data_IF_360532581838
#
_entry.id   IF_360532581838
#
_cell.length_a   1.000
_cell.length_b   1.000
_cell.length_c   1.000
_cell.angle_alpha   90.00
_cell.angle_beta   90.00
_cell.angle_gamma   90.00
#
_symmetry.space_group_name_H-M   'P 1'
#
loop_
_entity.id
_entity.type
_entity.pdbx_description
1 polymer ?
#
# COMPACT_ATOMS: atom_id res chain seq x y z
N UNK A 1 -2.44 -13.58 -19.32
CA UNK A 1 -2.59 -14.77 -20.57
C UNK A 1 -4.08 -14.49 -21.17
N UNK A 2 -5.18 -14.43 -19.73
CA UNK A 2 -6.55 -14.99 -20.25
C UNK A 2 -6.59 -13.10 -21.61
N UNK A 3 -5.93 -12.39 -21.59
CA UNK A 3 -6.42 -11.05 -22.40
C UNK A 3 -5.45 -11.94 -23.57
N UNK A 4 -4.83 -11.80 -23.58
CA UNK A 4 -3.99 -12.64 -25.06
C UNK A 4 -4.58 -13.05 -25.87
N UNK A 5 -5.21 -14.58 -25.11
CA UNK A 5 -6.05 -15.30 -25.53
C UNK A 5 -7.47 -14.85 -26.09
N UNK A 6 -7.97 -13.85 -25.80
CA UNK A 6 -9.44 -13.47 -25.79
C UNK A 6 -9.12 -11.89 -25.79
N UNK A 7 -8.66 -11.21 -26.67
CA UNK A 7 -8.49 -9.84 -26.48
C UNK A 7 -10.07 -9.28 -26.64
N UNK A 8 -9.43 -8.00 -25.81
CA UNK A 8 -10.98 -6.84 -25.61
C UNK A 8 -11.53 -6.38 -26.59
N UNK A 9 -10.54 -6.08 -27.52
CA UNK A 9 -10.48 -5.63 -29.09
C UNK A 9 -11.64 -6.09 -30.05
N UNK A 10 -11.50 -7.45 -29.84
CA UNK A 10 -12.69 -8.20 -30.57
C UNK A 10 -14.29 -8.08 -30.25
N UNK A 11 -14.29 -7.72 -29.22
CA UNK A 11 -15.71 -7.57 -28.63
C UNK A 11 -16.01 -5.80 -28.72
N UNK A 12 -15.72 -4.46 -29.19
CA UNK A 12 -15.85 -3.72 -29.09
C UNK A 12 -17.59 -2.58 -29.38
N UNK A 13 -17.75 -3.73 -30.58
CA UNK A 13 -19.40 -3.30 -31.08
C UNK A 13 -20.15 -4.65 -30.44
N UNK A 14 -19.86 -5.28 -29.47
CA UNK A 14 -20.81 -6.18 -28.87
C UNK A 14 -20.91 -5.55 -27.54
N UNK A 15 -22.08 -6.63 -27.21
CA UNK A 15 -22.72 -6.66 -25.39
C UNK A 15 -21.63 -7.08 -24.58
N UNK A 16 -20.53 -7.75 -24.83
CA UNK A 16 -19.43 -7.30 -24.15
C UNK A 16 -18.52 -6.54 -23.90
N UNK A 17 -18.11 -5.09 -24.88
CA UNK A 17 -18.00 -4.42 -24.80
C UNK A 17 -17.50 -3.94 -23.36
N UNK A 18 -16.32 -3.47 -23.08
CA UNK A 18 -16.03 -2.76 -22.07
C UNK A 18 -15.92 -4.09 -20.57
N UNK A 19 -15.95 -5.36 -21.10
CA UNK A 19 -15.76 -6.57 -19.99
C UNK A 19 -13.95 -6.27 -20.19
N UNK A 20 -13.35 -7.30 -19.07
CA UNK A 20 -11.99 -7.82 -19.43
C UNK A 20 -12.40 -9.50 -19.97
N UNK A 21 -11.45 -9.98 -20.29
CA UNK A 21 -10.94 -11.34 -20.39
C UNK A 21 -11.93 -12.76 -19.96
N UNK A 22 -11.60 -11.84 -18.53
CA UNK A 22 -12.14 -12.91 -16.99
C UNK A 22 -13.52 -12.58 -16.72
N UNK A 23 -14.17 -11.47 -16.90
CA UNK A 23 -15.77 -11.17 -17.14
C UNK A 23 -16.08 -11.64 -18.15
N UNK A 24 -15.40 -11.27 -19.59
CA UNK A 24 -16.82 -12.45 -20.27
C UNK A 24 -16.42 -14.43 -20.38
N UNK A 25 -15.37 -14.75 -19.56
CA UNK A 25 -15.69 -16.39 -19.28
C UNK A 25 -16.61 -16.07 -18.30
N UNK A 26 -16.28 -15.74 -16.96
CA UNK A 26 -17.70 -15.67 -15.78
C UNK A 26 -19.25 -15.50 -16.41
N UNK A 27 -19.10 -14.49 -17.34
CA UNK A 27 -20.29 -14.85 -18.18
C UNK A 27 -20.77 -15.93 -19.16
N UNK A 28 -19.68 -16.23 -20.01
CA UNK A 28 -19.88 -17.94 -20.76
C UNK A 28 -20.18 -19.02 -19.59
N UNK A 29 -19.85 -19.02 -18.52
CA UNK A 29 -19.81 -20.28 -17.57
C UNK A 29 -21.15 -19.93 -16.90
N UNK A 30 -22.03 -18.41 -17.12
CA UNK A 30 -23.30 -18.61 -16.40
C UNK A 30 -22.30 -18.10 -14.71
N UNK A 31 -21.62 -17.64 -14.33
CA UNK A 31 -21.11 -17.19 -13.14
C UNK A 31 -21.51 -15.89 -12.46
N UNK A 32 -22.00 -16.00 -11.80
CA UNK A 32 -22.22 -14.74 -10.81
C UNK A 32 -21.92 -14.45 -9.81
N UNK A 33 -21.27 -13.06 -9.84
CA UNK A 33 -19.77 -13.29 -8.52
C UNK A 33 -20.31 -12.31 -7.69
N UNK A 34 -21.57 -11.71 -7.92
CA UNK A 34 -22.50 -10.58 -7.12
C UNK A 34 -23.51 -10.65 -7.36
N UNK A 35 -24.14 -9.76 -6.47
CA UNK A 35 -25.83 -9.39 -6.49
C UNK A 35 -26.25 -10.39 -6.07
N UNK A 36 -27.87 -10.00 -6.08
CA UNK A 36 -29.22 -11.04 -5.96
C UNK A 36 -29.26 -12.38 -5.97
N UNK A 37 -28.71 -12.32 -7.23
CA UNK A 37 -28.45 -13.37 -7.82
C UNK A 37 -26.77 -14.60 -7.99
N UNK A 38 -25.76 -13.90 -6.69
CA UNK A 38 -25.29 -14.43 -6.51
C UNK A 38 -24.70 -16.11 -6.13
N UNK A 39 -24.07 -16.61 -7.27
CA UNK A 39 -23.59 -17.88 -6.85
C UNK A 39 -22.48 -18.52 -5.82
N UNK A 40 -22.44 -19.86 -5.61
CA UNK A 40 -21.65 -20.53 -4.68
C UNK A 40 -20.48 -21.02 -5.49
N UNK A 41 -19.46 -21.11 -4.38
CA UNK A 41 -17.84 -21.26 -5.20
C UNK A 41 -18.14 -22.90 -5.99
N UNK A 42 -18.83 -23.63 -5.45
CA UNK A 42 -18.81 -24.71 -5.79
C UNK A 42 -19.28 -24.13 -7.90
N UNK A 43 -19.90 -23.47 -8.10
CA UNK A 43 -20.20 -23.35 -9.26
C UNK A 43 -18.91 -23.04 -10.27
N UNK A 44 -17.91 -22.80 -9.57
CA UNK A 44 -16.63 -22.44 -10.17
C UNK A 44 -16.03 -24.16 -10.87
N UNK A 45 -16.35 -24.99 -10.19
CA UNK A 45 -16.03 -26.84 -9.79
C UNK A 45 -16.64 -27.54 -10.74
N UNK A 46 -17.91 -26.86 -11.59
CA UNK A 46 -18.97 -27.91 -12.28
C UNK A 46 -18.16 -28.04 -13.48
N UNK A 47 -17.55 -27.23 -13.50
CA UNK A 47 -16.29 -28.01 -15.12
C UNK A 47 -15.01 -27.91 -14.93
N UNK A 48 -13.82 -28.78 -15.67
CA UNK A 48 -13.01 -28.41 -15.30
C UNK A 48 -12.21 -27.49 -15.77
N UNK A 49 -13.03 -26.35 -17.00
CA UNK A 49 -12.85 -24.79 -17.54
C UNK A 49 -12.86 -23.96 -16.73
N UNK A 50 -14.13 -24.49 -16.16
CA UNK A 50 -14.65 -23.30 -15.37
C UNK A 50 -13.96 -23.22 -13.72
N UNK A 51 -13.40 -24.45 -13.07
CA UNK A 51 -12.27 -24.39 -12.35
C UNK A 51 -11.22 -23.52 -12.58
N UNK A 52 -10.26 -23.42 -13.76
CA UNK A 52 -9.29 -21.98 -13.78
C UNK A 52 -9.27 -20.78 -13.72
N UNK A 53 -10.65 -20.54 -13.57
CA UNK A 53 -11.40 -19.27 -13.01
C UNK A 53 -10.99 -18.94 -11.92
N UNK A 54 -11.04 -19.78 -11.03
CA UNK A 54 -10.98 -19.71 -9.40
C UNK A 54 -9.76 -18.78 -8.81
N UNK A 55 -8.59 -19.51 -9.39
CA UNK A 55 -7.12 -18.79 -8.41
C UNK A 55 -7.30 -17.12 -8.92
N UNK A 56 -8.36 -16.58 -10.49
CA UNK A 56 -8.03 -15.16 -10.39
C UNK A 56 -9.21 -14.65 -9.55
N UNK A 57 -10.56 -15.32 -9.78
CA UNK A 57 -11.24 -15.03 -8.81
C UNK A 57 -10.66 -14.40 -7.27
N UNK A 58 -9.74 -15.13 -6.38
CA UNK A 58 -9.50 -15.23 -5.74
C UNK A 58 -8.38 -13.62 -5.18
N UNK A 59 -7.11 -13.73 -6.62
CA UNK A 59 -6.62 -12.92 -6.83
C UNK A 59 -6.93 -11.66 -7.02
N UNK A 60 -7.96 -11.26 -7.43
CA UNK A 60 -8.54 -9.92 -7.75
C UNK A 60 -9.02 -9.55 -6.63
N UNK A 61 -10.14 -10.48 -5.84
CA UNK A 61 -10.44 -10.27 -4.49
C UNK A 61 -9.57 -9.41 -3.49
N UNK A 62 -8.44 -10.55 -3.58
CA UNK A 62 -7.06 -9.44 -2.36
C UNK A 62 -6.83 -8.49 -2.64
N UNK A 63 -6.49 -8.38 -4.50
CA UNK A 63 -5.98 -7.17 -4.49
C UNK A 63 -6.89 -5.86 -4.45
N UNK A 64 -8.27 -6.08 -4.96
CA UNK A 64 -9.37 -5.20 -4.11
C UNK A 64 -9.08 -4.83 -2.92
N UNK A 65 -9.04 -5.84 -1.97
CA UNK A 65 -8.66 -6.01 -1.05
C UNK A 65 -7.49 -4.90 -0.15
N UNK A 66 -6.18 -4.55 -0.95
CA UNK A 66 -4.90 -3.93 -0.95
C UNK A 66 -5.38 -3.03 -1.53
N UNK A 67 -5.46 -2.75 -2.64
CA UNK A 67 -5.96 -1.68 -3.07
C UNK A 67 -6.59 -0.18 -2.25
N UNK A 68 -7.97 -0.55 -0.89
CA UNK A 68 -8.10 0.12 -0.54
C UNK A 68 -7.28 0.25 0.58
N UNK A 69 -6.07 -0.05 0.71
CA UNK A 69 -5.12 0.66 1.99
C UNK A 69 -4.49 1.51 1.43
N UNK A 70 -4.11 2.66 2.62
CA UNK A 70 -3.36 3.67 2.66
C UNK A 70 -2.13 3.55 1.93
N UNK A 71 -1.34 2.49 2.26
CA UNK A 71 -0.14 2.27 1.62
C UNK A 71 0.39 3.01 0.01
N UNK A 72 -0.69 2.83 -0.78
CA UNK A 72 -0.94 3.19 -2.15
C UNK A 72 -0.25 4.79 -2.08
N UNK A 73 -1.29 5.23 -0.98
CA UNK A 73 -1.00 7.07 -1.15
C UNK A 73 0.28 7.43 -0.35
N UNK A 74 1.30 7.04 0.09
CA UNK A 74 2.24 7.39 0.89
C UNK A 74 3.21 6.81 0.11
N UNK A 75 3.13 6.10 -0.87
CA UNK A 75 4.17 5.60 -1.79
C UNK A 75 4.46 6.40 -3.17
N UNK A 76 5.72 7.28 -3.30
CA UNK A 76 5.86 8.21 -4.34
C UNK A 76 6.34 7.47 -5.62
N UNK A 77 6.93 6.74 -5.57
CA UNK A 77 7.45 6.05 -6.54
C UNK A 77 7.33 4.60 -6.54
N UNK A 78 6.89 3.06 -7.50
CA UNK A 78 6.68 2.34 -7.56
C UNK A 78 7.04 1.30 -8.38
N UNK A 79 8.78 1.26 -8.48
CA UNK A 79 9.68 0.30 -9.04
C UNK A 79 9.44 -1.33 -9.43
N UNK A 80 9.27 -1.81 -10.35
CA UNK A 80 8.69 -3.43 -10.26
C UNK A 80 10.73 -3.62 -10.71
N UNK A 81 10.72 -4.74 -10.20
CA UNK A 81 12.12 -5.75 -10.10
C UNK A 81 12.05 -7.15 -9.99
N UNK A 82 11.86 -7.57 -10.92
CA UNK A 82 11.59 -9.10 -10.88
C UNK A 82 12.71 -10.10 -10.37
N UNK A 83 14.02 -9.25 -10.78
CA UNK A 83 15.49 -10.16 -9.97
C UNK A 83 14.90 -9.83 -8.45
N UNK A 84 14.23 -9.83 -8.19
CA UNK A 84 14.19 -9.20 -6.59
C UNK A 84 15.05 -8.69 -5.66
N UNK A 85 16.27 -7.86 -6.79
CA UNK A 85 17.34 -7.11 -5.93
C UNK A 85 16.96 -5.58 -6.95
N UNK A 86 17.17 -4.54 -6.47
CA UNK A 86 17.06 -3.32 -7.21
C UNK A 86 18.06 -2.82 -6.42
N UNK A 87 18.55 -2.01 -7.65
CA UNK A 87 20.17 -0.88 -7.17
C UNK A 87 19.22 0.82 -7.64
N UNK A 88 18.77 1.36 -6.28
CA UNK A 88 18.36 2.65 -6.32
C UNK A 88 19.41 3.46 -6.75
N UNK A 89 19.25 4.41 -7.54
CA UNK A 89 19.59 5.97 -7.91
C UNK A 89 19.61 7.12 -7.10
N UNK A 90 20.90 7.94 -6.82
CA UNK A 90 20.83 9.00 -5.38
C UNK A 90 20.86 10.21 -5.99
N UNK A 91 20.05 11.02 -5.64
CA UNK A 91 20.85 12.52 -5.83
C UNK A 91 21.78 13.26 -5.07
N UNK A 92 23.06 13.32 -5.06
CA UNK A 92 23.96 13.93 -4.17
C UNK A 92 23.74 15.85 -4.59
N UNK A 93 24.08 16.54 -3.93
CA UNK A 93 23.89 17.76 -3.94
C UNK A 93 24.55 18.23 -2.52
N UNK A 94 25.44 18.71 -2.78
CA UNK A 94 26.57 19.13 -1.38
C UNK A 94 26.47 21.10 -1.67
N UNK A 95 25.32 22.10 -2.50
CA UNK A 95 25.65 23.47 -2.90
C UNK A 95 24.31 23.57 -2.77
N UNK A 96 24.10 24.93 -1.52
CA UNK A 96 22.13 25.24 -1.91
C UNK A 96 22.21 25.80 -3.23
N UNK A 97 20.83 25.81 -3.86
CA UNK A 97 20.27 26.28 -4.93
C UNK A 97 20.54 28.07 -5.01
N UNK A 98 20.43 28.67 -4.07
CA UNK A 98 20.69 29.83 -3.97
C UNK A 98 21.95 30.81 -3.69
N UNK A 99 23.01 29.82 -4.31
CA UNK A 99 24.46 29.89 -4.49
C UNK A 99 24.55 30.61 -6.12
N UNK A 100 24.90 32.49 -5.94
CA UNK A 100 24.82 32.66 -7.36
C UNK A 100 26.07 32.41 -7.85
N UNK A 101 26.07 32.23 -9.12
CA UNK A 101 27.37 32.22 -9.94
C UNK A 101 27.36 33.45 -10.76
N UNK A 102 28.56 34.01 -10.91
CA UNK A 102 29.50 35.05 -11.64
C UNK A 102 28.99 34.40 -13.43
N UNK A 103 28.91 35.31 -14.06
CA UNK A 103 29.06 35.11 -15.37
C UNK A 103 30.36 34.57 -15.84
N UNK A 104 30.47 33.72 -17.15
CA UNK A 104 31.59 33.15 -17.17
C UNK A 104 31.59 31.82 -16.36
N UNK A 105 31.68 31.40 -15.11
CA UNK A 105 31.71 30.60 -14.35
C UNK A 105 31.37 29.82 -14.19
N UNK A 106 31.27 28.20 -13.93
CA UNK A 106 30.77 26.71 -13.96
C UNK A 106 29.57 27.17 -13.02
N UNK A 107 28.39 26.59 -12.81
CA UNK A 107 27.09 26.54 -12.26
C UNK A 107 27.79 25.15 -11.38
N UNK A 108 27.36 25.26 -9.97
CA UNK A 108 27.41 24.17 -9.37
C UNK A 108 27.03 22.90 -9.76
N UNK A 109 27.65 21.85 -9.64
CA UNK A 109 26.90 20.59 -10.03
C UNK A 109 26.30 19.66 -9.01
N UNK A 110 24.92 19.34 -9.13
CA UNK A 110 24.99 17.68 -7.88
C UNK A 110 25.22 16.48 -9.22
N UNK A 111 25.39 15.33 -8.29
CA UNK A 111 25.82 14.18 -8.23
C UNK A 111 24.36 13.48 -8.67
N UNK A 112 23.87 12.65 -9.62
CA UNK A 112 23.20 11.39 -9.78
C UNK A 112 23.83 9.93 -10.26
N UNK A 113 23.80 9.06 -8.84
CA UNK A 113 24.82 8.01 -9.29
C UNK A 113 23.83 6.84 -8.61
N UNK A 114 24.04 5.45 -8.75
CA UNK A 114 23.80 4.54 -8.30
C UNK A 114 24.32 4.70 -7.08
N UNK A 115 22.97 4.44 -5.78
CA UNK A 115 23.86 3.85 -4.76
C UNK A 115 24.40 2.51 -4.52
N UNK A 116 25.69 2.52 -3.61
CA UNK A 116 26.35 1.61 -3.35
C UNK A 116 25.65 0.00 -2.67
N UNK A 117 24.68 0.41 -2.35
CA UNK A 117 24.15 -0.56 -1.81
C UNK A 117 22.99 -0.78 -2.89
N UNK A 118 22.43 -2.35 -2.67
CA UNK A 118 21.39 -3.13 -3.48
C UNK A 118 19.88 -3.21 -2.73
N UNK A 119 19.03 -2.86 -2.36
CA UNK A 119 17.93 -3.35 -1.88
C UNK A 119 17.13 -4.78 -2.19
N UNK A 120 17.35 -5.89 -1.16
CA UNK A 120 16.92 -7.02 -0.91
C UNK A 120 15.21 -6.56 -0.88
N UNK A 121 14.34 -7.35 -2.40
CA UNK A 121 13.20 -7.37 -1.37
C UNK A 121 12.77 -8.75 -0.56
N UNK A 122 11.97 -8.22 0.52
CA UNK A 122 11.58 -9.55 1.53
C UNK A 122 10.29 -10.35 0.86
N UNK A 123 9.77 -11.65 1.34
CA UNK A 123 8.81 -11.88 1.22
C UNK A 123 7.71 -11.59 1.94
N UNK A 124 6.60 -11.34 2.11
CA UNK A 124 5.44 -11.26 2.79
C UNK A 124 4.20 -11.73 2.32
N UNK A 125 3.95 -12.87 3.33
CA UNK A 125 2.51 -13.40 2.68
C UNK A 125 1.63 -14.21 3.84
N UNK A 126 0.24 -14.92 3.33
CA UNK A 126 -0.58 -15.48 4.29
C UNK A 126 -0.74 -17.14 3.33
N UNK A 127 -0.86 -18.28 4.17
CA UNK A 127 -1.28 -19.35 4.08
C UNK A 127 -2.81 -19.15 4.70
N UNK A 128 -3.72 -19.52 3.95
CA UNK A 128 -5.03 -19.91 4.54
C UNK A 128 -5.38 -21.52 4.17
N UNK A 129 -5.56 -22.21 5.17
CA UNK A 129 -6.54 -23.83 4.98
C UNK A 129 -7.69 -23.58 5.59
N UNK A 130 -8.28 -24.00 4.17
CA UNK A 130 -10.19 -23.83 4.77
C UNK A 130 -10.27 -25.61 4.07
N UNK A 131 -11.48 -25.86 4.77
CA UNK A 131 -12.13 -27.12 4.39
C UNK A 131 -12.87 -26.79 3.27
N UNK A 132 -12.72 -28.31 2.24
CA UNK A 132 -13.27 -27.73 1.14
C UNK A 132 -15.15 -27.77 0.79
N UNK A 133 -15.85 -28.06 1.91
CA UNK A 133 -17.13 -28.26 2.55
C UNK A 133 -17.16 -26.41 2.75
N UNK A 134 -16.49 -25.70 3.95
CA UNK A 134 -16.61 -24.68 4.07
C UNK A 134 -16.28 -23.85 3.01
N UNK A 135 -15.40 -23.58 2.18
CA UNK A 135 -15.18 -22.80 0.72
C UNK A 135 -16.63 -23.19 -0.17
N UNK A 136 -16.77 -24.44 -0.85
CA UNK A 136 -17.63 -24.48 -1.70
C UNK A 136 -19.18 -24.31 -1.23
N UNK A 137 -19.64 -24.49 -0.65
CA UNK A 137 -21.09 -24.01 0.19
C UNK A 137 -20.85 -22.82 0.36
N UNK A 138 -19.91 -21.56 0.41
CA UNK A 138 -20.24 -20.36 0.82
C UNK A 138 -20.66 -19.71 -0.60
N UNK A 139 -21.17 -18.61 -0.73
CA UNK A 139 -21.87 -17.70 -1.62
C UNK A 139 -20.17 -16.50 -1.86
N UNK A 140 -20.03 -16.56 -3.07
CA UNK A 140 -19.23 -16.11 -3.97
C UNK A 140 -18.70 -14.50 -3.40
N UNK A 141 -20.10 -13.49 -3.25
CA UNK A 141 -19.77 -12.44 -2.71
C UNK A 141 -19.67 -12.33 -1.11
N UNK A 142 -19.55 -13.34 -0.12
CA UNK A 142 -19.27 -13.08 1.22
C UNK A 142 -17.70 -14.03 1.36
N UNK A 143 -17.61 -14.65 0.25
CA UNK A 143 -16.00 -15.13 0.10
C UNK A 143 -14.96 -14.46 -0.36
N UNK A 144 -15.58 -13.60 -1.35
CA UNK A 144 -14.79 -12.38 -1.65
C UNK A 144 -14.61 -11.17 -0.87
N UNK A 145 -15.54 -11.21 0.05
CA UNK A 145 -15.68 -9.95 1.50
C UNK A 145 -14.43 -10.17 2.21
N UNK A 146 -14.02 -11.81 2.42
CA UNK A 146 -13.09 -12.44 3.39
C UNK A 146 -11.67 -12.28 2.55
N UNK A 147 -11.65 -12.38 1.25
CA UNK A 147 -10.52 -12.56 0.69
C UNK A 147 -9.81 -11.19 0.45
N UNK A 148 -10.99 -10.28 0.27
CA UNK A 148 -10.44 -8.47 0.62
C UNK A 148 -10.03 -8.23 2.02
N UNK A 149 -10.61 -9.00 2.79
CA UNK A 149 -10.00 -8.30 4.61
C UNK A 149 -8.77 -9.17 4.56
N UNK A 150 -7.93 -10.35 3.84
CA UNK A 150 -6.76 -10.62 3.91
C UNK A 150 -6.00 -9.73 3.14
N UNK A 151 -6.49 -9.18 1.98
CA UNK A 151 -5.93 -8.04 1.40
C UNK A 151 -5.63 -6.92 1.87
N UNK A 152 -6.44 -6.26 2.86
CA UNK A 152 -6.31 -5.68 3.65
C UNK A 152 -5.12 -5.82 4.42
N UNK A 153 -5.43 -7.03 5.34
CA UNK A 153 -4.22 -7.24 5.96
C UNK A 153 -3.08 -6.86 5.84
N UNK A 154 -2.79 -8.13 4.90
CA UNK A 154 -1.31 -8.00 4.42
C UNK A 154 -0.88 -6.81 3.85
N UNK A 155 -1.67 -5.42 3.70
CA UNK A 155 -1.57 -3.92 2.79
C UNK A 155 -0.76 -3.32 4.28
N UNK A 156 -1.45 -3.69 5.39
CA UNK A 156 -1.70 -3.29 6.69
C UNK A 156 -0.24 -3.70 7.36
N UNK A 157 0.15 -5.02 6.67
CA UNK A 157 1.61 -5.84 7.10
C UNK A 157 2.61 -4.99 6.49
N UNK A 158 2.38 -4.28 5.25
CA UNK A 158 3.42 -3.79 4.33
C UNK A 158 3.55 -2.02 4.78
N UNK A 159 2.43 -1.61 5.39
CA UNK A 159 2.54 -0.10 5.81
C UNK A 159 3.47 -0.20 7.00
N UNK A 160 2.85 -1.16 7.85
CA UNK A 160 4.16 -1.24 9.25
C UNK A 160 5.54 -1.16 8.78
N UNK A 161 6.47 -2.05 8.18
CA UNK A 161 6.83 -2.28 7.45
C UNK A 161 7.94 -0.89 6.53
N UNK A 162 6.78 -0.09 5.89
CA UNK A 162 6.96 1.31 5.19
C UNK A 162 7.43 1.99 6.37
N UNK A 163 6.64 2.35 7.37
CA UNK A 163 6.62 2.75 8.69
C UNK A 163 8.31 2.94 9.28
N UNK A 164 8.32 1.41 9.48
CA UNK A 164 10.05 0.57 10.17
C UNK A 164 11.04 1.29 9.35
N UNK A 165 10.49 1.63 8.43
CA UNK A 165 12.15 2.12 6.78
C UNK A 165 12.19 3.87 7.11
N UNK A 166 10.64 4.14 7.42
CA UNK A 166 10.88 5.60 7.37
C UNK A 166 11.51 5.79 8.87
N UNK A 167 11.20 5.16 9.77
CA UNK A 167 11.62 5.60 11.06
C UNK A 167 13.22 5.46 11.39
N UNK A 168 13.86 4.20 10.70
CA UNK A 168 15.25 4.01 10.58
C UNK A 168 16.25 4.73 9.49
N UNK A 169 15.45 5.41 8.68
CA UNK A 169 15.85 5.74 7.53
C UNK A 169 16.31 8.03 8.34
N UNK A 170 15.33 7.69 9.64
CA UNK A 170 16.11 9.34 9.97
C UNK A 170 16.78 9.54 10.79
N UNK A 171 17.62 9.62 10.71
CA UNK A 171 19.28 9.92 11.93
C UNK A 171 18.27 10.66 12.86
N UNK A 172 17.56 11.35 12.71
CA UNK A 172 17.87 12.56 13.94
C UNK A 172 15.93 12.79 14.24
N UNK A 173 15.91 11.64 15.69
CA UNK A 173 14.29 12.12 15.69
C UNK A 173 14.23 13.54 17.00
N UNK A 174 13.02 13.80 16.48
CA UNK A 174 12.63 15.36 17.55
C UNK A 174 11.63 14.90 18.27
N UNK A 175 12.07 15.36 19.78
CA UNK A 175 11.74 14.68 20.80
C UNK A 175 10.02 16.12 21.66
N UNK A 176 9.85 15.13 21.67
CA UNK A 176 8.37 15.67 22.50
C UNK A 176 9.04 16.74 23.80
N UNK A 177 8.71 17.89 24.36
CA UNK A 177 8.83 18.78 24.83
C UNK A 177 8.70 18.03 26.09
N UNK A 178 7.75 17.41 26.53
CA UNK A 178 7.56 16.62 27.73
C UNK A 178 7.08 15.20 27.03
N UNK A 179 8.47 14.19 27.89
CA UNK A 179 8.09 12.74 27.57
C UNK A 179 6.61 12.40 27.63
N UNK A 180 6.17 11.48 26.95
CA UNK A 180 4.45 10.84 26.82
C UNK A 180 3.68 11.91 27.49
N UNK A 181 3.78 12.98 26.63
CA UNK A 181 2.64 13.94 26.67
C UNK A 181 2.62 14.79 25.35
N UNK A 182 2.31 14.49 24.08
CA UNK A 182 2.25 15.22 22.91
C UNK A 182 1.20 16.34 23.03
N UNK A 183 1.68 17.20 22.66
CA UNK A 183 0.97 18.56 22.88
C UNK A 183 1.15 18.64 20.59
N UNK A 184 -0.09 19.72 20.98
CA UNK A 184 -0.09 20.95 19.64
C UNK A 184 1.49 21.65 18.99
N UNK A 185 1.79 22.08 20.30
CA UNK A 185 3.12 22.59 19.41
C UNK A 185 4.11 21.87 19.34
N UNK A 186 3.94 20.33 19.48
CA UNK A 186 5.08 19.23 19.46
C UNK A 186 5.07 19.11 17.92
N UNK A 187 3.74 19.40 17.31
CA UNK A 187 3.06 18.99 15.88
C UNK A 187 3.57 20.11 14.98
N UNK A 188 3.14 21.40 15.79
CA UNK A 188 4.02 22.43 15.05
C UNK A 188 5.52 22.69 14.83
N UNK A 189 6.12 21.94 16.17
CA UNK A 189 7.37 21.78 15.55
C UNK A 189 7.94 20.33 14.61
N UNK A 190 7.41 19.82 14.63
CA UNK A 190 7.66 18.34 13.52
C UNK A 190 7.11 19.48 12.19
N UNK A 191 6.00 20.02 11.66
CA UNK A 191 5.80 20.44 10.98
C UNK A 191 7.01 22.21 10.39
N UNK A 192 7.58 22.31 11.51
CA UNK A 192 8.83 23.47 10.93
C UNK A 192 9.95 22.85 10.57
N UNK A 193 10.07 21.43 10.91
CA UNK A 193 11.54 20.55 10.52
C UNK A 193 11.10 20.37 8.93
N UNK A 194 10.22 20.97 8.36
CA UNK A 194 9.86 20.97 6.61
C UNK A 194 10.60 21.83 6.08
N UNK A 195 11.58 22.39 5.74
CA UNK A 195 12.21 23.53 5.03
C UNK A 195 12.11 23.62 3.69
N UNK A 196 12.36 22.30 2.50
CA UNK A 196 12.32 22.37 0.83
C UNK A 196 11.16 21.73 0.73
N UNK A 197 9.90 20.80 1.41
CA UNK A 197 9.13 19.73 1.42
C UNK A 197 8.53 20.36 2.36
N UNK A 198 6.79 19.88 2.22
CA UNK A 198 5.59 20.39 2.77
C UNK A 198 4.83 19.06 3.41
N UNK A 199 4.66 19.10 4.42
CA UNK A 199 4.28 18.33 5.08
C UNK A 199 3.40 17.58 5.25
N UNK A 200 2.60 17.15 3.68
CA UNK A 200 1.35 16.51 3.33
C UNK A 200 0.40 15.24 4.13
N UNK A 201 1.56 14.49 4.60
CA UNK A 201 0.41 13.74 5.93
C UNK A 201 1.28 13.25 7.25
N UNK A 202 0.24 13.20 7.94
CA UNK A 202 0.93 12.63 9.58
C UNK A 202 0.72 11.36 9.94
N UNK A 203 1.22 10.42 10.16
CA UNK A 203 0.98 8.70 10.53
C UNK A 203 0.87 8.48 11.64
N UNK A 204 -0.07 8.22 12.63
CA UNK A 204 -0.02 8.26 13.92
C UNK A 204 -0.92 6.40 14.18
N UNK A 205 -0.25 5.90 15.26
CA UNK A 205 -0.73 4.78 16.22
C UNK A 205 -2.61 4.96 16.18
N UNK A 206 -3.49 4.84 16.26
CA UNK A 206 -4.58 4.69 16.49
C UNK A 206 -4.98 5.32 17.79
N UNK A 207 -4.31 4.93 19.15
CA UNK A 207 -3.85 5.41 20.42
C UNK A 207 -3.80 7.20 20.51
N UNK A 208 -2.52 7.23 19.00
CA UNK A 208 -2.00 8.57 19.41
C UNK A 208 -2.88 9.72 18.49
N UNK A 209 -3.15 9.07 17.49
CA UNK A 209 -4.22 9.85 16.21
C UNK A 209 -5.67 10.13 17.52
N UNK A 210 -5.94 9.22 18.35
CA UNK A 210 -7.66 9.80 19.15
C UNK A 210 -7.07 11.09 20.08
N UNK A 211 -5.36 10.96 20.75
CA UNK A 211 -5.10 11.98 21.39
C UNK A 211 -5.05 13.31 20.42
N UNK A 212 -4.51 13.29 19.05
CA UNK A 212 -4.63 13.95 18.75
C UNK A 212 -6.08 14.60 18.15
N UNK A 213 -6.88 14.50 17.94
CA UNK A 213 -8.32 14.72 17.57
C UNK A 213 -8.96 15.20 18.76
N UNK A 214 -8.32 15.02 20.18
CA UNK A 214 -8.80 15.68 21.33
C UNK A 214 -8.37 16.40 21.78
N UNK A 215 -7.12 17.22 20.71
CA UNK A 215 -6.63 18.02 21.44
C UNK A 215 -7.60 19.42 20.67
N UNK A 216 -7.70 20.40 21.68
CA UNK A 216 -8.62 22.14 21.73
C UNK A 216 -8.81 22.76 20.18
N UNK A 217 -7.40 22.66 19.31
CA UNK A 217 -6.77 23.28 18.50
C UNK A 217 -7.60 22.06 16.81
N UNK A 218 -7.90 21.27 17.47
CA UNK A 218 -9.17 20.30 16.51
C UNK A 218 -10.12 20.38 16.42
N UNK A 219 -11.08 20.93 17.34
CA UNK A 219 -12.38 21.25 17.63
C UNK A 219 -12.98 21.47 17.06
N UNK A 220 -11.96 22.58 16.71
CA UNK A 220 -12.68 24.08 15.49
C UNK A 220 -12.98 23.59 14.27
N UNK A 221 -12.20 22.12 13.70
CA UNK A 221 -11.94 21.94 12.20
C UNK A 221 -13.02 21.31 12.06
N UNK A 222 -14.05 21.81 11.31
CA UNK A 222 -15.12 20.95 10.51
C UNK A 222 -14.07 20.34 9.11
N UNK A 223 -13.86 19.14 9.27
CA UNK A 223 -13.62 18.33 7.73
C UNK A 223 -14.53 18.17 6.77
N UNK A 224 -13.71 19.34 5.55
CA UNK A 224 -14.94 19.64 4.73
C UNK A 224 -14.99 18.48 4.18
N UNK A 225 -13.95 16.79 3.90
CA UNK A 225 -14.23 15.74 3.41
C UNK A 225 -14.60 14.66 4.15
N UNK A 226 -15.74 13.75 3.89
CA UNK A 226 -15.83 12.78 4.61
C UNK A 226 -14.48 11.50 4.69
N UNK A 227 -14.39 11.30 5.96
CA UNK A 227 -12.97 10.44 6.05
C UNK A 227 -12.12 10.88 5.94
N UNK A 228 -11.55 12.32 5.85
CA UNK A 228 -10.32 12.88 5.69
C UNK A 228 -10.69 14.09 6.93
N UNK A 229 -9.19 13.58 7.83
CA UNK A 229 -9.19 14.36 9.44
C UNK A 229 -7.79 15.33 8.76
N UNK A 230 -8.06 16.55 8.85
CA UNK A 230 -6.78 17.51 8.24
C UNK A 230 -6.47 18.17 9.65
N UNK A 231 -5.09 18.19 9.62
CA UNK A 231 -4.55 19.18 11.06
C UNK A 231 -4.76 20.68 10.34
N UNK A 232 -4.91 21.72 11.40
CA UNK A 232 -5.11 23.12 11.26
C UNK A 232 -3.91 23.59 10.28
N UNK A 233 -2.75 23.14 10.25
CA UNK A 233 -1.87 23.17 8.91
C UNK A 233 -1.65 22.61 7.30
N UNK A 234 -2.98 21.66 7.85
CA UNK A 234 -3.22 21.28 5.86
C UNK A 234 -2.62 20.01 6.03
N UNK A 235 -1.97 19.22 6.26
CA UNK A 235 -1.54 18.16 6.65
C UNK A 235 -2.94 17.12 6.71
N UNK A 236 -2.71 15.73 6.58
CA UNK A 236 -3.82 15.18 6.68
C UNK A 236 -3.38 14.02 7.79
N UNK A 237 -4.28 14.00 8.43
CA UNK A 237 -3.84 12.78 10.27
C UNK A 237 -4.40 11.53 9.58
N UNK A 238 -3.29 10.19 9.33
CA UNK A 238 -3.55 9.06 8.82
C UNK A 238 -3.55 8.40 9.67
N UNK A 239 -4.58 7.59 10.55
CA UNK A 239 -4.29 6.18 11.77
C UNK A 239 -3.54 4.86 10.55
N UNK A 240 -2.46 4.26 11.34
CA UNK A 240 -1.72 3.54 10.89
C UNK A 240 -2.01 1.67 12.15
N UNK A 241 -2.71 1.57 11.56
CA UNK A 241 -3.34 0.12 12.31
C UNK A 241 -1.93 -1.16 12.62
N UNK A 242 -0.34 -0.83 12.34
CA UNK A 242 0.36 -1.58 12.59
C UNK A 242 1.57 -0.45 13.56
N UNK A 243 1.23 0.41 13.81
CA UNK A 243 2.77 1.28 14.17
C UNK A 243 2.30 1.80 15.95
N UNK A 244 3.44 1.85 16.24
CA UNK A 244 3.71 1.84 17.44
C UNK A 244 3.67 3.09 18.00
N UNK A 245 2.47 3.25 19.13
CA UNK A 245 2.06 4.64 19.96
C UNK A 245 3.72 5.65 20.44
N UNK A 246 4.61 5.06 20.34
CA UNK A 246 6.12 5.19 20.91
C UNK A 246 6.71 6.56 19.79
N UNK A 247 6.10 6.80 18.53
CA UNK A 247 6.37 7.85 17.60
C UNK A 247 4.90 8.33 16.85
N UNK A 248 5.46 9.37 15.94
CA UNK A 248 4.77 10.05 14.61
C UNK A 248 5.70 10.16 13.78
N UNK A 249 5.42 10.12 12.20
CA UNK A 249 6.20 10.29 11.25
C UNK A 249 5.27 11.41 9.85
N UNK A 250 5.95 12.37 10.06
CA UNK A 250 5.61 13.55 9.19
C UNK A 250 6.60 13.30 8.32
N UNK A 251 5.57 13.69 6.92
CA UNK A 251 5.97 12.96 5.38
C UNK A 251 5.69 14.05 4.06
N UNK A 252 5.85 14.32 3.14
CA UNK A 252 5.85 14.07 1.80
C UNK A 252 5.16 13.50 1.15
N UNK A 253 4.57 13.06 0.93
CA UNK A 253 4.43 11.56 0.15
C UNK A 253 4.51 11.36 -1.37
N UNK A 254 4.67 13.11 -1.93
CA UNK A 254 5.08 13.21 -3.43
C UNK A 254 6.80 12.28 -3.23
N UNK A 255 7.58 12.99 -2.02
CA UNK A 255 8.85 12.25 -2.04
C UNK A 255 9.84 11.80 -1.16
N UNK A 256 8.69 11.03 -0.44
CA UNK A 256 9.07 10.71 0.99
C UNK A 256 9.26 9.16 0.56
N UNK A 257 8.61 8.18 0.08
CA UNK A 257 8.89 6.92 0.14
C UNK A 257 8.99 6.59 -1.76
N UNK A 258 9.92 4.94 -1.36
CA UNK A 258 9.45 4.34 -2.93
C UNK A 258 9.41 2.75 -2.32
N UNK A 259 8.69 2.37 -2.89
CA UNK A 259 7.96 0.77 -2.82
C UNK A 259 8.41 0.13 -4.07
N UNK A 260 9.59 -1.26 -3.94
CA UNK A 260 10.09 -2.02 -4.82
C UNK A 260 9.06 -3.44 -4.59
N UNK A 261 8.72 -3.71 -5.63
CA UNK A 261 7.56 -5.21 -5.64
C UNK A 261 8.64 -5.98 -7.15
N UNK A 262 8.57 -7.06 -6.84
CA UNK A 262 8.86 -8.62 -7.78
C UNK A 262 7.94 -8.14 -9.26
N UNK A 263 6.74 -8.31 -9.11
CA UNK A 263 5.67 -8.27 -9.69
C UNK A 263 4.43 -7.97 -8.83
N UNK A 264 2.83 -8.87 -9.32
CA UNK A 264 1.88 -8.46 -8.56
C UNK A 264 1.75 -9.68 -7.58
N UNK A 265 0.72 -9.88 -6.76
CA UNK A 265 1.04 -10.64 -5.52
C UNK A 265 0.56 -12.59 -6.53
N UNK A 266 1.54 -13.19 -5.84
CA UNK A 266 1.34 -14.11 -6.34
C UNK A 266 0.95 -15.43 -5.13
N UNK A 267 -0.04 -15.69 -6.02
CA UNK A 267 -0.83 -16.43 -5.47
C UNK A 267 -0.88 -18.01 -6.13
N UNK A 268 -1.02 -19.33 -5.17
CA UNK A 268 -0.48 -20.52 -5.53
C UNK A 268 -2.19 -21.65 -4.32
N UNK A 269 -2.38 -22.43 -5.19
CA UNK A 269 -3.45 -23.21 -4.16
C UNK A 269 -3.22 -24.40 -4.12
N UNK A 270 -3.52 -25.45 -3.78
CA UNK A 270 -3.06 -26.81 -3.24
C UNK A 270 -4.04 -27.27 -2.50
N UNK A 271 -4.13 -28.61 -2.40
CA UNK A 271 -4.71 -29.29 -1.84
C UNK A 271 -3.70 -30.64 -0.86
N UNK A 272 -4.71 -30.18 0.58
CA UNK A 272 -4.16 -31.23 1.28
C UNK A 272 -5.15 -32.22 1.65
N UNK A 273 -5.06 -33.55 1.25
CA UNK A 273 -5.83 -34.61 1.06
C UNK A 273 -6.32 -35.12 2.24
N UNK A 274 -5.53 -35.73 2.96
CA UNK A 274 -5.17 -36.35 4.15
C UNK A 274 -6.26 -35.28 5.08
N UNK A 275 -5.83 -34.35 4.77
CA UNK A 275 -6.80 -33.08 6.02
C UNK A 275 -8.53 -32.59 4.95
N UNK A 276 -8.69 -32.79 3.67
CA UNK A 276 -9.28 -32.56 3.19
C UNK A 276 -9.72 -31.02 2.95
N UNK A 277 -8.72 -30.92 3.07
CA UNK A 277 -8.52 -28.85 3.12
C UNK A 277 -8.04 -28.33 1.69
N UNK A 278 -8.50 -27.46 1.48
CA UNK A 278 -7.27 -26.41 0.00
C UNK A 278 -6.87 -25.18 1.09
N UNK A 279 -5.63 -25.21 0.27
CA UNK A 279 -4.81 -24.69 0.87
C UNK A 279 -4.65 -23.06 -0.27
N UNK A 280 -5.00 -21.88 0.22
CA UNK A 280 -4.54 -20.95 -0.27
C UNK A 280 -3.55 -19.86 0.30
N UNK A 281 -2.15 -19.88 -0.67
CA UNK A 281 -0.88 -18.99 -0.28
C UNK A 281 -1.36 -18.01 -1.05
N UNK A 282 -1.46 -16.96 -0.07
CA UNK A 282 -1.30 -15.34 -1.15
C UNK A 282 0.14 -15.15 -0.56
N UNK A 283 1.21 -14.64 -1.74
CA UNK A 283 2.23 -14.17 -1.00
C UNK A 283 2.87 -12.39 -2.24
N UNK A 284 3.60 -11.61 -1.59
CA UNK A 284 4.48 -10.48 -2.56
C UNK A 284 6.08 -10.46 -2.01
N UNK A 285 6.37 -9.67 -3.15
CA UNK A 285 7.87 -9.48 -2.46
C UNK A 285 7.84 -7.90 -2.66
N UNK A 286 8.20 -7.56 -1.42
CA UNK A 286 8.68 -5.99 -1.10
C UNK A 286 9.57 -5.62 -0.58
N UNK A 287 10.04 -4.24 -0.70
CA UNK A 287 10.60 -3.42 -0.02
C UNK A 287 10.53 -2.10 -0.12
N UNK A 288 11.20 -1.01 0.77
CA UNK A 288 10.78 0.12 1.00
C UNK A 288 11.87 0.63 1.20
N UNK A 289 12.04 2.07 0.42
CA UNK A 289 13.30 2.92 0.86
C UNK A 289 12.75 4.12 1.12
N UNK A 290 13.19 5.32 2.00
CA UNK A 290 13.22 6.53 1.72
C UNK A 290 13.81 7.14 0.73
N UNK A 291 13.35 8.05 -0.73
CA UNK A 291 14.20 8.17 -1.23
C UNK A 291 14.94 10.08 -0.95
N UNK A 292 13.89 10.21 -0.28
CA UNK A 292 14.23 11.96 0.13
C UNK A 292 14.60 12.16 1.64
N UNK A 293 15.36 11.79 2.69
CA UNK A 293 15.59 11.77 4.28
C UNK A 293 15.18 13.50 4.61
N UNK A 294 15.11 14.30 3.55
CA UNK A 294 14.26 16.09 3.89
C UNK A 294 12.70 15.61 3.98
N UNK A 295 12.15 14.39 3.08
CA UNK A 295 10.75 14.80 3.10
C UNK A 295 10.23 13.90 4.00
N UNK A 296 10.92 13.35 5.14
CA UNK A 296 10.18 12.42 6.35
C UNK A 296 11.05 12.65 7.53
N UNK A 297 9.94 13.13 8.65
CA UNK A 297 10.45 13.44 10.32
C UNK A 297 9.83 13.14 11.02
N UNK A 298 10.42 12.39 11.98
CA UNK A 298 10.06 11.71 13.07
C UNK A 298 10.05 12.30 14.55
N UNK A 299 8.56 12.10 14.88
CA UNK A 299 8.62 12.98 16.19
C UNK A 299 8.50 11.54 17.11
N UNK A 300 9.11 11.76 18.25
CA UNK A 300 9.61 10.73 19.47
C UNK A 300 8.52 11.00 20.15
N UNK A 301 7.67 10.38 20.83
CA UNK A 301 6.68 10.44 22.09
C UNK A 301 6.95 10.07 23.56
#
# INVERSE_FOLDING_TARGET
VLEGMDPSGAYAETPLAGLDAYERQLKRFDIHVSGSHCDRVEKFFSTTDSAVLFPEFIRRAIRSGMEQSVLSDLVAVHPISPAGEYQPAVLTDTTAYTTKTTQGNALPTASYLEAANTVRLDKYGRSIHASYEAVRRQRLDAFSAILRAVGVRLSNGLLGQSILCMKESNGSLIDVVTAGKLTYADLAKLYGEFRNFDMTKVLAAPAVAAEIMAMEQMQDMASAQPNTILLPFGAQLQKCAGMSADYIVGLDNRFALEMITTDDVLLETDKLIDSQLDVITVSIRAAFRVMLSEAVHVLSL
#
